data_IF_683620637477
#
_entry.id   IF_683620637477
#
_cell.length_a   1.000
_cell.length_b   1.000
_cell.length_c   1.000
_cell.angle_alpha   90.00
_cell.angle_beta   90.00
_cell.angle_gamma   90.00
#
_symmetry.space_group_name_H-M   'P 1'
#
loop_
_entity.id
_entity.type
_entity.pdbx_description
1 polymer ?
#
# COMPACT_ATOMS: atom_id res chain seq x y z
N UNK A 1 -10.10 -3.98 20.87
CA UNK A 1 -11.19 -4.14 19.41
C UNK A 1 -10.38 -5.12 19.05
N UNK A 2 -11.40 -5.59 17.26
CA UNK A 2 -10.96 -6.69 16.68
C UNK A 2 -11.16 -5.72 15.59
N UNK A 3 -10.33 -6.30 14.08
CA UNK A 3 -10.35 -5.76 12.99
C UNK A 3 -10.65 -7.42 12.34
N UNK A 4 -11.51 -7.16 11.33
CA UNK A 4 -11.96 -8.57 10.38
C UNK A 4 -11.57 -8.31 8.92
N UNK A 5 -10.65 -9.19 8.33
CA UNK A 5 -10.65 -9.34 6.45
C UNK A 5 -11.72 -10.42 6.55
N UNK A 6 -12.25 -9.86 4.83
CA UNK A 6 -13.07 -11.23 4.22
C UNK A 6 -12.79 -10.67 2.81
N UNK A 7 -12.29 -10.27 2.49
CA UNK A 7 -12.04 -10.23 0.62
C UNK A 7 -10.76 -10.87 0.36
N UNK A 8 -9.27 -10.72 0.67
CA UNK A 8 -8.83 -11.48 0.09
C UNK A 8 -8.12 -12.78 0.83
N UNK A 9 -8.83 -13.03 2.63
CA UNK A 9 -8.26 -13.56 3.30
C UNK A 9 -9.39 -13.50 4.24
N UNK A 10 -9.71 -14.45 5.14
CA UNK A 10 -10.77 -14.49 5.83
C UNK A 10 -10.25 -14.68 7.66
N UNK A 11 -9.96 -13.86 8.54
CA UNK A 11 -9.46 -13.53 9.72
C UNK A 11 -9.29 -12.33 9.85
N UNK A 12 -9.06 -11.84 10.76
CA UNK A 12 -9.06 -11.39 11.86
C UNK A 12 -8.01 -10.65 12.96
N UNK A 13 -7.92 -9.42 12.76
CA UNK A 13 -6.48 -9.02 14.06
C UNK A 13 -7.16 -8.41 15.56
N UNK A 14 -6.94 -8.96 16.89
CA UNK A 14 -7.12 -8.73 18.36
C UNK A 14 -6.13 -8.70 18.85
N UNK A 15 -6.34 -8.19 19.77
CA UNK A 15 -5.08 -7.87 21.48
C UNK A 15 -5.51 -8.47 21.98
N UNK A 16 -4.51 -9.87 22.34
CA UNK A 16 -4.63 -11.40 23.26
C UNK A 16 -3.31 -11.09 24.27
N UNK A 17 -3.88 -11.76 25.51
CA UNK A 17 -2.05 -11.81 26.03
C UNK A 17 -1.34 -13.88 25.63
N UNK A 18 -0.50 -13.73 25.51
CA UNK A 18 0.29 -14.82 25.18
C UNK A 18 -0.44 -16.31 25.17
N UNK A 19 -0.95 -16.38 26.33
CA UNK A 19 -2.02 -17.57 26.51
C UNK A 19 -2.95 -17.24 25.76
N UNK A 20 -3.86 -16.36 25.80
CA UNK A 20 -5.27 -16.39 24.93
C UNK A 20 -4.54 -16.76 23.32
N UNK A 21 -3.89 -16.39 22.91
CA UNK A 21 -3.32 -16.43 22.14
C UNK A 21 -2.88 -17.92 21.09
N UNK A 22 -2.15 -18.57 22.51
CA UNK A 22 -1.75 -20.06 22.47
C UNK A 22 -3.19 -20.50 22.12
N UNK A 23 -3.88 -20.48 23.08
CA UNK A 23 -5.26 -20.80 23.58
C UNK A 23 -5.77 -20.90 21.86
N UNK A 24 -6.19 -19.66 21.71
CA UNK A 24 -6.96 -19.78 19.86
C UNK A 24 -6.15 -20.38 19.18
N UNK A 25 -4.86 -20.14 18.90
CA UNK A 25 -4.29 -21.33 17.72
C UNK A 25 -4.11 -22.69 17.47
N UNK A 26 -4.88 -22.98 18.90
CA UNK A 26 -5.28 -24.68 19.38
C UNK A 26 -6.51 -24.93 18.30
N UNK A 27 -7.40 -24.02 18.35
CA UNK A 27 -8.57 -23.84 17.41
C UNK A 27 -8.31 -24.96 15.94
N UNK A 28 -9.21 -25.73 15.04
CA UNK A 28 -9.46 -26.24 14.40
C UNK A 28 -9.34 -25.40 13.06
N UNK A 29 -10.30 -24.20 13.77
CA UNK A 29 -10.76 -23.27 12.69
C UNK A 29 -9.43 -22.15 12.93
N UNK A 30 -8.32 -22.11 13.37
CA UNK A 30 -7.58 -21.30 12.55
C UNK A 30 -6.40 -21.77 12.30
N UNK A 31 -6.48 -21.08 10.97
CA UNK A 31 -5.44 -21.87 10.15
C UNK A 31 -3.58 -21.33 10.37
N UNK A 32 -3.44 -20.33 10.41
CA UNK A 32 -2.17 -19.38 11.15
C UNK A 32 -2.85 -18.15 12.04
N UNK A 33 -1.79 -17.82 12.99
CA UNK A 33 -1.60 -16.98 13.99
C UNK A 33 -0.09 -16.40 14.22
N UNK A 34 -0.44 -15.16 13.97
CA UNK A 34 1.40 -14.67 13.71
C UNK A 34 1.03 -12.79 14.67
N UNK A 35 1.76 -12.91 15.49
CA UNK A 35 2.49 -11.57 15.97
C UNK A 35 2.06 -10.58 14.82
N UNK A 36 1.36 -9.02 15.02
CA UNK A 36 1.59 -7.67 14.46
C UNK A 36 3.17 -7.46 14.64
N UNK A 37 3.16 -6.92 13.63
CA UNK A 37 4.64 -6.30 12.99
C UNK A 37 4.10 -4.90 12.74
N UNK A 38 5.12 -4.07 13.28
CA UNK A 38 5.19 -2.49 12.59
C UNK A 38 6.43 -2.43 11.55
N UNK A 39 6.30 -1.71 10.50
CA UNK A 39 7.16 -1.34 9.80
C UNK A 39 7.82 -0.24 10.37
N UNK A 40 9.29 -0.11 9.92
CA UNK A 40 9.59 1.16 9.78
C UNK A 40 9.78 1.64 8.30
N UNK A 41 9.56 3.16 8.19
CA UNK A 41 9.80 3.86 6.71
C UNK A 41 11.11 3.59 6.37
N UNK A 42 11.52 2.93 5.26
CA UNK A 42 13.01 3.44 4.15
C UNK A 42 12.63 4.09 3.18
N UNK A 43 13.02 5.39 3.47
CA UNK A 43 13.31 6.15 2.38
C UNK A 43 14.60 6.55 2.25
N UNK A 44 15.03 6.56 0.86
CA UNK A 44 16.19 7.24 0.43
C UNK A 44 15.95 7.86 -0.89
N UNK A 45 16.47 9.13 -1.66
CA UNK A 45 15.72 10.23 -2.46
C UNK A 45 15.44 9.26 -3.84
N UNK A 46 14.29 8.65 -4.12
CA UNK A 46 14.01 7.98 -4.99
C UNK A 46 14.45 8.47 -6.79
N UNK A 47 14.01 9.65 -6.89
CA UNK A 47 15.25 10.01 -8.21
C UNK A 47 16.53 10.29 -9.08
N UNK A 48 17.23 10.58 -7.74
CA UNK A 48 18.39 9.97 -7.94
C UNK A 48 18.96 8.42 -7.71
N UNK A 49 18.21 8.16 -6.78
CA UNK A 49 18.40 6.40 -6.55
C UNK A 49 18.03 5.86 -7.91
N UNK A 50 17.11 5.88 -8.60
CA UNK A 50 17.03 5.63 -9.95
C UNK A 50 16.96 6.08 -10.66
N UNK A 51 18.34 6.94 -10.87
CA UNK A 51 18.60 7.49 -11.80
C UNK A 51 18.14 8.62 -13.19
N UNK A 52 17.04 8.54 -12.43
CA UNK A 52 15.80 9.83 -13.18
C UNK A 52 16.33 11.12 -13.38
N UNK A 53 16.79 11.75 -14.46
CA UNK A 53 17.36 13.10 -15.03
C UNK A 53 16.37 13.46 -16.00
N UNK A 54 16.01 14.70 -15.69
CA UNK A 54 14.97 15.49 -16.81
C UNK A 54 15.39 15.42 -17.78
N UNK A 55 14.86 15.22 -19.08
CA UNK A 55 14.94 15.07 -20.48
C UNK A 55 15.97 13.58 -20.62
N UNK A 56 16.18 12.61 -19.77
CA UNK A 56 17.03 11.43 -20.14
C UNK A 56 15.91 10.24 -19.73
N UNK A 57 16.26 9.42 -20.56
CA UNK A 57 15.01 8.24 -20.42
C UNK A 57 13.72 8.23 -20.07
N UNK A 58 13.36 7.59 -19.09
CA UNK A 58 12.03 7.31 -18.78
C UNK A 58 11.35 8.49 -19.06
N UNK A 59 12.06 9.70 -18.74
CA UNK A 59 11.73 11.50 -18.37
C UNK A 59 11.56 12.08 -19.73
N UNK A 60 11.92 11.50 -21.25
CA UNK A 60 11.49 11.82 -22.47
C UNK A 60 10.45 11.48 -23.31
N UNK A 61 9.72 10.62 -22.76
CA UNK A 61 8.92 9.87 -23.51
C UNK A 61 7.54 10.53 -22.41
N UNK A 62 6.13 11.38 -23.09
CA UNK A 62 4.80 11.45 -22.71
C UNK A 62 3.76 10.54 -22.61
N UNK A 63 3.73 9.97 -21.43
CA UNK A 63 2.32 9.38 -21.44
C UNK A 63 2.68 7.74 -20.55
N UNK A 64 3.70 7.70 -20.43
CA UNK A 64 4.17 6.05 -20.40
C UNK A 64 3.17 5.75 -19.10
N UNK A 65 2.25 6.22 -18.21
CA UNK A 65 1.24 5.69 -17.24
C UNK A 65 0.10 5.90 -17.88
N UNK A 66 -0.36 6.12 -18.54
CA UNK A 66 -1.79 6.31 -19.30
C UNK A 66 -2.41 4.87 -19.40
N UNK A 67 -3.53 5.28 -18.41
CA UNK A 67 -4.35 4.01 -18.39
C UNK A 67 -4.26 2.90 -17.41
N UNK A 68 -3.12 2.99 -16.87
CA UNK A 68 -2.79 2.49 -15.48
C UNK A 68 -2.70 2.69 -14.20
N UNK A 69 -3.66 2.32 -13.29
CA UNK A 69 -3.69 2.59 -11.99
C UNK A 69 -2.75 1.80 -11.06
N UNK A 70 -1.89 3.02 -10.03
CA UNK A 70 -1.25 2.62 -8.96
C UNK A 70 -1.22 2.44 -8.14
N UNK A 71 -1.63 1.79 -7.22
CA UNK A 71 -1.59 1.44 -6.24
C UNK A 71 -0.80 1.71 -5.13
N UNK A 72 -0.07 2.74 -4.27
CA UNK A 72 0.78 3.26 -3.78
C UNK A 72 0.01 3.11 -1.54
N UNK A 73 0.59 2.12 -1.31
CA UNK A 73 0.08 2.01 0.35
C UNK A 73 1.66 2.15 1.21
N UNK A 74 1.45 3.38 1.69
CA UNK A 74 2.54 4.46 2.32
C UNK A 74 1.95 5.19 3.38
N UNK A 75 2.21 5.89 3.83
CA UNK A 75 1.65 7.23 5.03
C UNK A 75 0.63 8.42 4.56
N UNK A 76 0.31 7.90 3.22
CA UNK A 76 -0.36 9.27 2.37
C UNK A 76 0.07 9.89 1.92
N UNK A 77 -0.60 11.17 0.77
CA UNK A 77 -0.03 11.93 0.41
C UNK A 77 -0.69 13.33 1.14
N UNK A 78 -0.20 14.67 0.60
CA UNK A 78 -0.66 15.57 0.46
C UNK A 78 -1.65 15.97 -0.64
N UNK A 79 -2.42 15.87 -0.59
CA UNK A 79 -3.94 16.09 -1.86
C UNK A 79 -3.65 17.56 -2.62
N UNK A 80 -3.65 18.44 -1.81
CA UNK A 80 -3.44 19.80 -2.28
C UNK A 80 -2.15 20.16 -2.92
N UNK A 81 -1.18 19.56 -3.01
CA UNK A 81 0.10 20.14 -3.24
C UNK A 81 -0.51 20.43 -5.03
N UNK A 82 0.67 21.23 -5.64
CA UNK A 82 -0.06 21.47 -6.89
C UNK A 82 0.55 20.28 -7.82
N UNK A 83 1.73 19.70 -8.13
CA UNK A 83 1.93 18.40 -8.77
C UNK A 83 1.05 17.41 -8.84
N UNK A 84 -0.15 17.64 -8.09
CA UNK A 84 -1.51 16.57 -7.65
C UNK A 84 -2.88 17.31 -8.54
N UNK A 85 -2.60 18.69 -9.27
CA UNK A 85 -3.60 19.33 -10.12
C UNK A 85 -4.20 18.66 -11.07
N UNK A 86 -5.30 18.11 -11.16
CA UNK A 86 -6.19 17.23 -12.26
C UNK A 86 -6.78 18.28 -13.38
N UNK A 87 -6.65 19.44 -13.44
CA UNK A 87 -6.84 20.05 -14.60
C UNK A 87 -6.66 19.73 -15.72
N UNK A 88 -7.08 18.95 -16.64
CA UNK A 88 -6.88 18.69 -17.88
C UNK A 88 -6.81 17.61 -18.17
N UNK A 89 -6.33 17.16 -16.94
CA UNK A 89 -6.53 15.49 -16.97
C UNK A 89 -7.75 14.80 -17.65
N UNK A 90 -7.85 13.73 -18.28
CA UNK A 90 -8.84 12.99 -18.64
C UNK A 90 -9.39 12.20 -17.30
N UNK A 91 -10.73 11.15 -17.18
CA UNK A 91 -11.10 10.87 -16.18
C UNK A 91 -10.35 9.26 -16.50
N UNK A 92 -10.48 9.10 -14.83
CA UNK A 92 -9.65 8.01 -14.47
C UNK A 92 -9.98 6.69 -14.94
N UNK A 93 -9.27 5.58 -15.73
CA UNK A 93 -9.89 4.21 -16.05
C UNK A 93 -10.68 3.66 -15.36
N UNK A 94 -12.50 3.17 -15.84
CA UNK A 94 -13.45 2.81 -15.54
C UNK A 94 -13.46 1.38 -14.61
N UNK A 95 -12.14 0.73 -15.05
CA UNK A 95 -11.21 -0.35 -14.21
C UNK A 95 -11.32 -0.08 -12.94
N UNK A 96 -11.63 -0.93 -11.98
CA UNK A 96 -10.87 -0.91 -10.54
C UNK A 96 -10.28 -2.80 -10.64
#
# INVERSE_FOLDING_TARGET
MVFTYRNVASGFAVKLTPEEAKSLQEKGEIVSARPERTLSLHTTHTPTFLGLKQGQGLWSDDNLGKGVIIGVIDTGIYPFHPSFNDEGMPPPPAKW
#
